data_IF_369761798299
#
_entry.id   IF_369761798299
#
_cell.length_a   1.000
_cell.length_b   1.000
_cell.length_c   1.000
_cell.angle_alpha   90.00
_cell.angle_beta   90.00
_cell.angle_gamma   90.00
#
_symmetry.space_group_name_H-M   'P 1'
#
loop_
_entity.id
_entity.type
_entity.pdbx_description
1 polymer ?
#
# COMPACT_ATOMS: atom_id res chain seq x y z
N UNK A 1 -22.08 5.82 -24.89
CA UNK A 1 -21.35 5.90 -25.88
C UNK A 1 -20.33 7.99 -25.98
N UNK A 2 -19.47 8.05 -25.67
CA UNK A 2 -18.95 9.32 -25.73
C UNK A 2 -19.21 10.11 -26.90
N UNK A 3 -19.99 11.24 -27.44
CA UNK A 3 -20.51 11.45 -28.16
C UNK A 3 -19.55 12.98 -28.74
N UNK A 4 -19.05 13.58 -27.37
CA UNK A 4 -17.70 14.51 -27.47
C UNK A 4 -16.13 14.30 -28.52
N UNK A 5 -15.96 14.41 -29.21
CA UNK A 5 -14.91 14.13 -29.88
C UNK A 5 -13.39 13.96 -29.02
N UNK A 6 -13.62 15.04 -28.04
CA UNK A 6 -12.53 15.01 -26.94
C UNK A 6 -12.53 13.31 -25.92
N UNK A 7 -13.71 13.36 -25.86
CA UNK A 7 -13.97 12.19 -24.82
C UNK A 7 -13.72 11.15 -25.33
N UNK A 8 -13.87 10.86 -26.63
CA UNK A 8 -13.52 10.06 -27.43
C UNK A 8 -12.26 9.24 -27.55
N UNK A 9 -11.07 10.47 -27.62
CA UNK A 9 -9.86 10.41 -27.66
C UNK A 9 -9.72 9.59 -26.31
N UNK A 10 -10.09 10.34 -25.20
CA UNK A 10 -9.36 10.16 -24.09
C UNK A 10 -9.68 8.75 -23.39
N UNK A 11 -11.55 8.53 -23.74
CA UNK A 11 -11.70 6.74 -23.81
C UNK A 11 -10.39 6.14 -24.04
N UNK A 12 -10.10 6.17 -25.54
CA UNK A 12 -8.68 5.73 -26.30
C UNK A 12 -7.89 5.31 -25.56
N UNK A 13 -7.38 6.38 -24.87
CA UNK A 13 -5.39 6.75 -24.68
C UNK A 13 -5.97 6.45 -23.27
N UNK A 14 -6.96 6.37 -22.52
CA UNK A 14 -7.65 6.04 -21.09
C UNK A 14 -6.72 3.94 -21.37
N UNK A 15 -7.77 3.74 -21.82
CA UNK A 15 -7.77 1.78 -22.28
C UNK A 15 -6.18 1.54 -22.63
N UNK A 16 -5.68 2.35 -23.92
CA UNK A 16 -4.39 1.47 -23.88
C UNK A 16 -3.53 1.89 -22.42
N UNK A 17 -3.29 3.23 -21.86
CA UNK A 17 -2.81 3.30 -20.58
C UNK A 17 -2.76 2.82 -19.47
N UNK A 18 -4.28 1.45 -19.35
CA UNK A 18 -4.98 0.85 -18.63
C UNK A 18 -4.08 -0.53 -19.15
N UNK A 19 -4.07 -1.11 -20.27
CA UNK A 19 -3.54 -2.45 -20.81
C UNK A 19 -1.78 -2.26 -20.41
N UNK A 20 -1.24 -1.12 -20.41
CA UNK A 20 -0.08 -1.25 -20.08
C UNK A 20 0.53 -1.05 -18.92
N UNK A 21 -0.57 -0.25 -17.67
CA UNK A 21 -0.51 -0.26 -16.43
C UNK A 21 -0.72 -1.50 -15.98
N UNK A 22 -1.62 -2.46 -16.33
CA UNK A 22 -2.29 -3.43 -16.06
C UNK A 22 -0.94 -4.33 -16.09
N UNK A 23 0.25 -4.59 -16.48
CA UNK A 23 0.90 -5.91 -17.09
C UNK A 23 1.98 -5.25 -16.48
N UNK A 24 2.60 -4.17 -16.19
CA UNK A 24 3.75 -3.95 -15.27
C UNK A 24 3.30 -4.03 -13.34
N UNK A 25 1.87 -4.03 -13.59
CA UNK A 25 1.29 -3.94 -12.29
C UNK A 25 1.47 -5.27 -11.56
N UNK A 26 0.52 -6.47 -12.41
CA UNK A 26 1.03 -7.25 -12.57
C UNK A 26 2.06 -8.21 -12.28
N UNK A 27 3.11 -7.82 -13.18
CA UNK A 27 4.72 -8.26 -13.01
C UNK A 27 5.48 -7.90 -11.31
N UNK A 28 5.22 -6.52 -10.94
CA UNK A 28 5.54 -6.13 -9.48
C UNK A 28 4.85 -7.49 -8.56
N UNK A 29 3.51 -7.39 -9.01
CA UNK A 29 3.04 -8.34 -8.29
C UNK A 29 3.47 -9.52 -7.59
N UNK A 30 3.47 -10.34 -9.22
CA UNK A 30 3.78 -11.61 -9.68
C UNK A 30 5.57 -11.58 -8.52
N UNK A 31 6.49 -10.57 -8.63
CA UNK A 31 7.77 -10.50 -8.13
C UNK A 31 7.54 -10.69 -6.36
N UNK A 32 6.73 -9.74 -5.87
CA UNK A 32 6.45 -9.72 -4.57
C UNK A 32 6.13 -10.61 -4.05
N UNK A 33 4.81 -11.44 -4.65
CA UNK A 33 4.27 -12.66 -4.49
C UNK A 33 5.70 -13.59 -4.08
N UNK A 34 6.11 -14.13 -5.24
CA UNK A 34 7.33 -14.85 -5.43
C UNK A 34 8.14 -15.15 -4.01
N UNK A 35 8.68 -13.63 -3.61
CA UNK A 35 9.72 -13.31 -2.62
C UNK A 35 8.58 -13.53 -1.33
N UNK A 36 7.62 -13.27 -1.28
CA UNK A 36 6.94 -14.09 0.18
C UNK A 36 6.52 -15.15 0.32
N UNK A 37 6.37 -16.13 -1.20
CA UNK A 37 6.38 -17.73 -0.81
C UNK A 37 8.14 -18.21 -0.50
N UNK A 38 8.86 -17.95 -1.28
CA UNK A 38 10.20 -18.25 -0.87
C UNK A 38 10.61 -17.99 1.01
N UNK A 39 10.20 -16.85 1.24
CA UNK A 39 9.97 -16.73 3.07
C UNK A 39 9.34 -17.39 3.95
N UNK A 40 8.60 -18.00 3.09
CA UNK A 40 7.21 -19.28 4.00
C UNK A 40 7.82 -20.55 4.01
N UNK A 41 8.50 -20.96 2.97
CA UNK A 41 8.74 -21.95 2.55
C UNK A 41 10.13 -23.11 3.56
N UNK A 42 10.63 -21.95 4.82
CA UNK A 42 11.50 -22.29 5.67
C UNK A 42 12.74 -23.31 5.51
N UNK A 43 13.10 -22.94 4.69
CA UNK A 43 14.88 -23.76 4.81
C UNK A 43 15.74 -23.27 3.82
N UNK A 44 17.16 -23.10 3.88
CA UNK A 44 18.53 -22.85 2.83
C UNK A 44 18.23 -21.73 1.82
N UNK A 45 17.33 -21.12 1.79
CA UNK A 45 16.77 -20.51 0.72
C UNK A 45 17.43 -18.82 0.82
N UNK A 46 17.98 -18.34 1.74
CA UNK A 46 18.06 -17.06 2.23
C UNK A 46 18.98 -16.18 0.94
N UNK A 47 19.89 -16.90 0.56
CA UNK A 47 20.14 -16.70 -1.17
C UNK A 47 19.36 -16.26 -2.14
N UNK A 48 18.28 -17.21 -2.29
CA UNK A 48 17.45 -16.94 -3.50
C UNK A 48 16.12 -15.98 -2.72
N UNK A 49 16.32 -15.35 -1.71
CA UNK A 49 15.16 -15.06 -0.82
C UNK A 49 15.79 -13.16 -1.15
N UNK A 50 17.24 -13.35 -0.89
CA UNK A 50 17.90 -11.65 -1.16
C UNK A 50 18.14 -11.79 -2.40
N UNK A 51 18.02 -11.93 -3.49
CA UNK A 51 18.27 -12.24 -4.93
C UNK A 51 16.60 -11.91 -5.37
N UNK A 52 15.77 -12.75 -5.00
CA UNK A 52 14.11 -12.23 -5.15
C UNK A 52 14.34 -11.05 -4.74
N UNK A 53 14.44 -10.35 -3.24
CA UNK A 53 13.89 -8.83 -2.91
C UNK A 53 14.82 -8.04 -4.13
N UNK A 54 16.04 -8.62 -4.01
CA UNK A 54 16.46 -7.43 -5.23
C UNK A 54 15.86 -6.93 -6.90
N UNK A 55 15.56 -8.28 -7.21
CA UNK A 55 14.59 -8.52 -8.39
C UNK A 55 13.49 -7.70 -8.38
N UNK A 56 12.83 -7.79 -6.96
CA UNK A 56 11.34 -7.17 -6.52
C UNK A 56 11.51 -5.56 -6.47
N UNK A 57 12.75 -5.35 -5.96
CA UNK A 57 13.26 -4.05 -5.98
C UNK A 57 13.16 -3.39 -7.27
N UNK A 58 14.25 -3.51 -8.25
CA UNK A 58 14.09 -3.08 -9.28
C UNK A 58 13.41 -3.46 -9.90
N UNK A 59 11.91 -3.89 -9.93
CA UNK A 59 10.73 -3.68 -10.85
C UNK A 59 10.17 -2.71 -10.33
N UNK A 60 10.30 -2.29 -9.00
CA UNK A 60 9.31 -1.37 -8.34
C UNK A 60 10.12 0.26 -8.79
N UNK A 61 11.06 0.40 -8.83
CA UNK A 61 12.14 1.42 -9.35
C UNK A 61 12.33 1.25 -11.01
N UNK A 62 11.41 0.42 -11.85
CA UNK A 62 11.36 0.45 -13.30
C UNK A 62 9.79 1.00 -13.06
N UNK A 63 8.96 0.88 -12.20
CA UNK A 63 7.46 1.03 -12.13
C UNK A 63 7.51 2.32 -11.58
N UNK A 64 8.28 2.95 -10.36
CA UNK A 64 8.46 4.46 -10.36
C UNK A 64 8.47 4.99 -11.70
N UNK A 65 9.98 5.07 -12.63
CA UNK A 65 10.29 5.93 -13.37
C UNK A 65 9.34 5.84 -14.78
N UNK A 66 8.64 5.07 -15.13
CA UNK A 66 7.80 4.85 -15.77
C UNK A 66 6.08 5.74 -15.17
N UNK A 67 6.04 6.24 -13.68
CA UNK A 67 5.07 7.05 -13.74
C UNK A 67 3.86 5.80 -13.29
N UNK A 68 3.66 4.87 -12.80
CA UNK A 68 2.82 3.85 -12.80
C UNK A 68 2.43 3.43 -11.50
N UNK A 69 3.39 3.56 -10.46
CA UNK A 69 3.69 3.84 -8.92
C UNK A 69 3.95 4.67 -8.33
N UNK A 70 3.36 5.60 -7.75
CA UNK A 70 3.83 6.80 -6.83
C UNK A 70 4.85 6.47 -5.95
N UNK A 71 6.45 7.33 -6.11
CA UNK A 71 7.15 7.04 -5.29
C UNK A 71 7.05 6.70 -4.38
N UNK A 72 6.22 7.50 -2.96
CA UNK A 72 5.60 6.77 -1.98
C UNK A 72 5.52 5.40 -1.96
N UNK A 73 4.71 5.60 -2.47
CA UNK A 73 4.34 3.53 -2.58
C UNK A 73 5.16 3.04 -3.13
N UNK A 74 6.29 3.44 -3.71
CA UNK A 74 7.56 1.99 -4.15
C UNK A 74 8.24 2.63 -2.72
N UNK A 75 8.36 3.17 -2.36
CA UNK A 75 9.28 3.79 -0.88
C UNK A 75 8.76 2.45 0.14
N UNK A 76 7.66 2.70 0.30
CA UNK A 76 7.14 2.24 1.49
C UNK A 76 6.69 0.37 1.25
N UNK A 77 6.68 -0.03 -0.30
CA UNK A 77 6.80 -1.48 -0.55
C UNK A 77 8.13 -1.73 -0.41
N UNK A 78 9.30 -1.03 -0.62
CA UNK A 78 10.71 -1.36 -0.21
C UNK A 78 10.99 -1.82 1.15
N UNK A 79 10.21 -0.63 1.84
CA UNK A 79 10.82 -0.78 3.13
C UNK A 79 9.98 -1.91 3.48
N UNK A 80 9.03 -2.27 3.35
CA UNK A 80 8.86 -3.68 4.10
C UNK A 80 9.21 -5.09 3.05
N UNK A 81 9.78 -4.87 1.89
CA UNK A 81 10.34 -5.96 1.63
C UNK A 81 11.51 -6.52 2.15
N UNK A 82 12.19 -4.97 2.81
CA UNK A 82 13.76 -5.05 3.33
C UNK A 82 13.78 -5.46 4.96
N UNK A 83 12.61 -4.79 5.49
CA UNK A 83 12.40 -5.50 7.14
C UNK A 83 11.98 -7.01 7.00
N UNK A 84 11.43 -7.62 5.96
CA UNK A 84 11.09 -9.13 6.27
C UNK A 84 11.94 -9.83 5.89
N UNK A 85 13.25 -9.41 5.10
CA UNK A 85 14.28 -10.14 4.83
C UNK A 85 15.30 -10.15 6.01
N UNK A 86 15.80 -8.81 6.46
CA UNK A 86 16.56 -8.75 7.89
C UNK A 86 15.64 -9.27 8.90
N UNK A 87 14.15 -8.99 9.17
CA UNK A 87 13.46 -10.55 10.41
C UNK A 87 13.91 -12.02 9.99
N UNK A 88 13.69 -12.48 8.60
CA UNK A 88 14.19 -13.47 8.24
C UNK A 88 15.82 -13.83 8.79
N UNK A 89 16.53 -12.84 8.22
CA UNK A 89 17.98 -13.15 8.56
C UNK A 89 18.25 -12.79 10.49
N UNK A 90 18.08 -12.20 10.84
CA UNK A 90 17.78 -11.92 12.35
C UNK A 90 17.81 -12.90 13.05
N UNK A 91 16.77 -13.64 12.78
CA UNK A 91 16.20 -14.65 13.68
C UNK A 91 17.04 -16.28 13.42
N UNK A 92 18.17 -15.86 12.18
CA UNK A 92 19.24 -16.76 12.20
C UNK A 92 20.81 -16.48 12.87
N UNK A 93 21.15 -15.54 12.88
CA UNK A 93 22.30 -14.66 13.59
C UNK A 93 21.90 -13.98 14.74
N UNK A 94 21.63 -14.88 15.72
CA UNK A 94 21.73 -13.90 17.24
C UNK A 94 22.44 -13.05 17.60
N UNK A 95 23.23 -12.16 16.83
CA UNK A 95 24.01 -11.28 17.04
C UNK A 95 24.36 -9.56 16.32
N UNK A 96 23.84 -8.85 17.30
CA UNK A 96 24.42 -7.53 16.65
C UNK A 96 23.09 -6.55 16.30
N UNK A 97 22.78 -5.63 16.98
CA UNK A 97 21.71 -4.45 17.02
C UNK A 97 22.32 -3.62 15.82
N UNK A 98 21.63 -2.67 15.31
CA UNK A 98 22.51 -1.29 14.78
C UNK A 98 21.80 -0.15 15.54
N UNK A 99 22.68 0.28 16.28
CA UNK A 99 22.44 1.85 16.92
C UNK A 99 21.63 3.07 16.15
N UNK A 100 21.53 3.98 16.29
CA UNK A 100 21.43 5.24 15.89
C UNK A 100 20.81 5.36 14.48
N UNK A 101 19.41 5.75 14.29
CA UNK A 101 19.75 7.46 13.55
C UNK A 101 18.60 8.17 14.41
N UNK A 102 18.91 8.89 15.22
CA UNK A 102 18.58 9.89 15.29
C UNK A 102 19.23 11.30 15.23
N UNK A 103 19.15 11.80 14.24
CA UNK A 103 18.95 13.12 14.32
C UNK A 103 17.73 13.58 12.87
N UNK A 104 16.56 14.51 12.93
CA UNK A 104 16.03 15.25 13.40
C UNK A 104 15.34 16.30 12.36
N UNK A 105 13.87 16.63 12.33
CA UNK A 105 13.05 17.62 12.21
C UNK A 105 13.20 17.91 10.99
N UNK A 106 11.58 17.99 10.17
CA UNK A 106 10.55 18.79 10.82
C UNK A 106 9.38 18.27 10.83
N UNK A 107 8.65 18.09 11.63
CA UNK A 107 6.85 17.93 12.19
C UNK A 107 6.76 18.85 12.96
N UNK A 108 6.57 20.44 12.15
CA UNK A 108 6.06 21.61 12.78
C UNK A 108 4.67 21.25 13.61
N UNK A 109 4.60 20.99 14.63
CA UNK A 109 3.42 21.17 15.37
C UNK A 109 3.58 22.70 16.10
N UNK A 110 2.20 23.17 15.79
CA UNK A 110 2.02 24.54 16.36
C UNK A 110 0.49 24.09 17.15
N UNK A 111 0.52 24.77 18.40
CA UNK A 111 -1.07 24.99 18.88
C UNK A 111 -2.64 24.31 18.77
N UNK A 112 -2.65 23.27 19.24
CA UNK A 112 -3.72 23.15 20.08
C UNK A 112 -4.65 24.99 20.70
N UNK A 113 -5.71 25.85 20.12
CA UNK A 113 -6.78 25.99 20.70
C UNK A 113 -6.85 26.66 19.77
N UNK A 114 -8.99 25.84 19.93
CA UNK A 114 -9.88 26.85 20.07
C UNK A 114 -11.26 26.15 19.63
N UNK A 115 -11.79 25.78 20.44
CA UNK A 115 -13.33 25.80 19.96
C UNK A 115 -13.99 23.94 19.72
N UNK A 116 -13.72 23.12 20.37
CA UNK A 116 -14.71 22.00 20.13
C UNK A 116 -16.64 22.90 20.02
N UNK A 117 -16.65 22.86 19.22
CA UNK A 117 -18.20 22.98 18.76
C UNK A 117 -18.76 21.65 18.07
N UNK A 118 -18.35 20.69 18.65
CA UNK A 118 -19.90 19.84 17.93
C UNK A 118 -21.16 20.27 18.47
N UNK A 119 -21.73 20.95 17.56
CA UNK A 119 -23.19 21.10 17.15
C UNK A 119 -23.88 19.85 17.00
N UNK A 120 -24.35 19.04 18.56
CA UNK A 120 -25.43 18.25 18.36
C UNK A 120 -26.52 19.02 17.79
N UNK A 121 -26.90 19.00 16.78
CA UNK A 121 -28.29 19.21 16.74
C UNK A 121 -28.80 17.91 16.66
N UNK A 122 -29.28 17.66 17.65
CA UNK A 122 -31.09 16.77 18.00
C UNK A 122 -31.70 17.15 17.03
N UNK A 123 -32.17 15.80 16.23
CA UNK A 123 -33.17 15.73 15.58
C UNK A 123 -33.68 14.19 15.90
N UNK A 124 -34.07 13.95 16.93
CA UNK A 124 -35.13 12.98 17.32
C UNK A 124 -36.75 13.14 16.58
N UNK A 125 -36.01 12.51 15.74
CA UNK A 125 -38.02 12.03 15.82
C UNK A 125 -38.06 10.65 15.02
N UNK A 126 -38.73 9.80 16.45
CA UNK A 126 -39.27 8.55 16.10
C UNK A 126 -38.88 7.61 15.35
N UNK A 127 -38.63 6.08 15.97
CA UNK A 127 -38.60 5.14 16.14
C UNK A 127 -39.84 4.78 16.51
N UNK A 128 -40.96 4.22 15.65
CA UNK A 128 -42.20 3.85 16.12
C UNK A 128 -41.70 2.45 16.01
N UNK A 129 -41.86 1.67 17.01
CA UNK A 129 -41.61 0.13 17.06
C UNK A 129 -43.23 0.25 16.61
N UNK A 130 -43.78 -0.15 15.42
CA UNK A 130 -44.56 -1.60 15.33
C UNK A 130 -44.50 -2.61 15.73
N UNK A 131 -44.88 -3.17 16.85
CA UNK A 131 -44.96 -4.51 17.85
C UNK A 131 -45.78 -5.20 16.45
N UNK A 132 -44.89 -6.64 16.66
CA UNK A 132 -45.67 -8.05 16.55
C UNK A 132 -46.77 -8.14 17.17
N UNK A 133 -48.10 -7.83 16.54
CA UNK A 133 -49.06 -8.78 17.38
C UNK A 133 -50.03 -9.65 16.60
N UNK A 134 -49.84 -11.12 16.83
CA UNK A 134 -50.51 -12.13 16.22
C UNK A 134 -51.88 -11.98 17.70
N UNK A 135 -52.85 -12.05 16.75
CA UNK A 135 -53.95 -12.85 17.40
C UNK A 135 -55.47 -12.16 16.96
N UNK A 136 -56.02 -12.99 16.58
CA UNK A 136 -57.84 -12.63 15.67
C UNK A 136 -57.69 -13.03 14.36
#
# INVERSE_FOLDING_TARGET
>A
MANIASSKKDARRSAIRAVRNRSLKSAVKTKITRFRRALAERGEVAEQAAQLATTAVSALDRAASKGVLHPNNVARRKARLMKRLNAATAAADGSTAPAAAEKGGARKAAASSRGSSRTSSSRGSSRTSSSRKRSG
#
